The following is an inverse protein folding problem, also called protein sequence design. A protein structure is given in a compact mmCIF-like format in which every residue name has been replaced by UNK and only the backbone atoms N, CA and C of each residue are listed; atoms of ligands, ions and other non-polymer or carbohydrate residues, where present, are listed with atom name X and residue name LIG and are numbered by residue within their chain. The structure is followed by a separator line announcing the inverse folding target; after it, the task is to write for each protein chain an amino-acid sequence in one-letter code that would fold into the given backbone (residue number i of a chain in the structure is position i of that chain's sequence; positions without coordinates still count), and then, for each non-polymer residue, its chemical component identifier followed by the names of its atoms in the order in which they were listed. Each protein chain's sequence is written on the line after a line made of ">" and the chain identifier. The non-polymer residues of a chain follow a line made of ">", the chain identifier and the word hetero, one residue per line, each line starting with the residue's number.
data_IF_340725970407
#
_entry.id   IF_340725970407
#
_cell.length_a   1.000
_cell.length_b   1.000
_cell.length_c   1.000
_cell.angle_alpha   90.00
_cell.angle_beta   90.00
_cell.angle_gamma   90.00
#
_symmetry.space_group_name_H-M   'P 1'
#
loop_
_entity.id
_entity.type
_entity.pdbx_description
1 polymer ?
#
# COMPACT_ATOMS: atom_id res chain seq x y z
N UNK A 1 31.66 8.41 -12.74
CA UNK A 1 30.38 7.07 -12.53
C UNK A 1 29.10 7.69 -13.00
N UNK A 2 28.57 7.17 -14.55
CA UNK A 2 27.65 7.42 -15.23
C UNK A 2 26.22 6.59 -14.51
N UNK A 3 25.36 7.54 -14.00
CA UNK A 3 24.32 7.16 -13.50
C UNK A 3 23.16 6.30 -14.15
N UNK A 4 23.54 4.97 -14.50
CA UNK A 4 22.20 4.06 -15.33
C UNK A 4 20.57 4.82 -15.52
N UNK A 5 20.22 5.72 -16.01
CA UNK A 5 18.94 5.73 -16.64
C UNK A 5 18.30 4.45 -16.87
N UNK A 6 17.36 3.40 -15.73
CA UNK A 6 16.86 2.74 -16.40
C UNK A 6 15.37 3.04 -16.67
N UNK A 7 15.47 3.28 -18.13
CA UNK A 7 14.35 3.34 -19.12
C UNK A 7 13.18 2.79 -18.65
N UNK A 8 12.11 2.97 -18.01
CA UNK A 8 10.99 2.01 -17.33
C UNK A 8 10.29 1.66 -18.48
N UNK A 9 9.74 0.74 -18.77
CA UNK A 9 8.97 0.03 -20.23
C UNK A 9 7.52 0.56 -19.53
N UNK A 10 6.24 0.73 -20.26
CA UNK A 10 5.26 1.28 -20.16
C UNK A 10 4.68 0.34 -19.25
N UNK A 11 4.70 -0.93 -19.39
CA UNK A 11 4.26 -2.03 -18.47
C UNK A 11 4.40 -2.09 -17.01
N UNK A 12 5.39 -1.04 -16.89
CA UNK A 12 5.73 -1.08 -15.28
C UNK A 12 4.56 -0.39 -14.23
N UNK A 13 3.55 0.18 -15.48
CA UNK A 13 2.16 1.53 -14.59
C UNK A 13 0.98 0.21 -14.20
N UNK A 14 1.26 -1.20 -14.32
CA UNK A 14 0.53 -2.16 -13.98
C UNK A 14 1.25 -3.21 -12.98
N UNK A 15 1.18 -2.49 -12.14
CA UNK A 15 1.77 -3.08 -10.90
C UNK A 15 0.63 -3.76 -9.93
N UNK A 16 -0.68 -3.41 -9.89
CA UNK A 16 -1.43 -4.24 -9.19
C UNK A 16 -2.68 -4.32 -10.45
N UNK A 17 -2.73 -5.15 -10.74
CA UNK A 17 -3.84 -5.08 -12.69
C UNK A 17 -5.23 -5.47 -11.93
N UNK A 18 -5.25 -5.95 -10.63
CA UNK A 18 -6.78 -6.54 -10.23
C UNK A 18 -7.26 -5.15 -9.85
N UNK A 19 -6.55 -4.36 -8.90
CA UNK A 19 -7.40 -3.01 -7.77
C UNK A 19 -7.27 -2.07 -9.17
N UNK A 20 -5.87 -1.81 -9.73
CA UNK A 20 -5.94 -1.04 -10.72
C UNK A 20 -6.65 -0.56 -11.45
N UNK A 21 -7.44 -1.84 -12.50
CA UNK A 21 -8.29 -2.07 -13.43
C UNK A 21 -9.84 -2.15 -12.61
N UNK A 22 -9.84 -2.29 -11.32
CA UNK A 22 -11.12 -1.95 -11.21
C UNK A 22 -11.57 -0.67 -10.67
N UNK A 23 -10.83 0.14 -10.14
CA UNK A 23 -10.65 1.37 -10.19
C UNK A 23 -10.72 2.11 -10.95
N UNK A 24 -10.24 1.98 -12.34
CA UNK A 24 -10.27 2.61 -13.59
C UNK A 24 -11.41 2.20 -14.00
N UNK A 25 -11.77 0.92 -14.22
CA UNK A 25 -13.14 0.58 -14.84
C UNK A 25 -14.04 1.69 -14.50
N UNK A 26 -14.59 1.60 -12.56
CA UNK A 26 -15.32 1.93 -12.39
C UNK A 26 -15.75 2.87 -12.51
N UNK A 27 -14.34 3.67 -12.14
CA UNK A 27 -14.59 5.24 -12.73
C UNK A 27 -14.65 5.73 -14.35
N UNK A 28 -14.48 5.19 -15.37
CA UNK A 28 -15.02 5.11 -16.61
C UNK A 28 -16.09 4.97 -16.83
N UNK A 29 -17.06 4.08 -16.11
CA UNK A 29 -18.53 3.43 -16.34
C UNK A 29 -19.52 5.16 -15.62
N UNK A 30 -18.55 5.47 -14.55
CA UNK A 30 -19.10 6.78 -14.29
C UNK A 30 -19.08 7.98 -14.69
N UNK A 31 -17.93 7.98 -15.44
CA UNK A 31 -17.92 8.89 -16.55
C UNK A 31 -18.92 9.22 -17.96
N UNK A 32 -18.90 7.38 -18.30
CA UNK A 32 -20.11 7.07 -19.52
C UNK A 32 -21.03 7.87 -19.33
N UNK A 33 -21.41 7.62 -18.36
CA UNK A 33 -22.85 7.72 -17.55
C UNK A 33 -23.31 9.35 -17.49
N UNK A 34 -22.24 10.17 -16.79
CA UNK A 34 -22.31 11.44 -16.95
C UNK A 34 -22.60 11.89 -18.27
N UNK A 35 -21.58 11.49 -19.14
CA UNK A 35 -21.25 12.07 -20.83
C UNK A 35 -23.06 11.62 -21.11
N UNK A 36 -23.36 10.57 -20.98
CA UNK A 36 -25.08 9.98 -21.79
C UNK A 36 -26.26 10.88 -21.22
N UNK A 37 -25.92 10.66 -19.81
CA UNK A 37 -26.64 12.19 -18.90
C UNK A 37 -26.69 13.11 -19.42
N UNK A 38 -25.59 13.94 -19.93
CA UNK A 38 -25.79 15.54 -20.07
C UNK A 38 -25.74 15.24 -21.51
N UNK A 39 -25.55 14.89 -22.28
CA UNK A 39 -25.95 15.13 -23.77
C UNK A 39 -27.53 14.40 -24.25
N UNK A 40 -28.25 13.94 -23.14
CA UNK A 40 -29.51 13.35 -23.01
C UNK A 40 -30.46 15.16 -22.81
N UNK A 41 -29.30 15.45 -21.87
CA UNK A 41 -30.34 16.50 -21.27
C UNK A 41 -29.88 17.88 -22.53
N UNK A 42 -28.89 17.87 -22.70
CA UNK A 42 -28.37 18.86 -23.71
C UNK A 42 -29.07 18.96 -25.44
N UNK A 43 -29.51 17.50 -25.47
CA UNK A 43 -29.81 17.35 -27.03
C UNK A 43 -31.32 17.18 -26.54
N UNK A 44 -31.77 16.75 -25.82
CA UNK A 44 -32.87 17.03 -25.76
C UNK A 44 -33.87 18.06 -26.23
N UNK A 45 -34.51 19.29 -25.88
CA UNK A 45 -35.07 20.20 -26.44
C UNK A 45 -35.07 20.10 -28.40
N UNK A 46 -33.85 19.65 -28.86
CA UNK A 46 -33.36 19.77 -29.94
C UNK A 46 -33.75 18.46 -30.60
N UNK A 47 -34.08 17.68 -30.39
CA UNK A 47 -33.96 16.22 -30.57
C UNK A 47 -35.71 16.15 -30.86
N UNK A 48 -36.49 16.89 -29.68
CA UNK A 48 -37.88 17.30 -29.60
C UNK A 48 -38.22 18.22 -31.18
N UNK A 49 -37.71 19.70 -30.84
CA UNK A 49 -37.83 20.68 -32.51
C UNK A 49 -37.71 19.65 -33.81
N UNK A 50 -36.54 18.50 -33.70
CA UNK A 50 -36.94 18.29 -35.63
C UNK A 50 -37.60 16.99 -35.48
N UNK A 51 -37.83 16.04 -34.79
CA UNK A 51 -39.00 15.19 -34.77
C UNK A 51 -40.23 15.45 -34.28
N UNK A 52 -40.62 16.40 -33.70
CA UNK A 52 -42.18 16.66 -32.95
C UNK A 52 -42.75 17.59 -33.61
N UNK A 53 -41.89 18.85 -34.34
CA UNK A 53 -42.35 20.12 -34.29
C UNK A 53 -43.09 19.60 -35.77
N UNK A 54 -44.35 20.41 -36.02
CA UNK A 54 -45.11 20.23 -37.29
C UNK A 54 -44.52 21.61 -38.89
N UNK A 55 -43.54 22.60 -38.00
CA UNK A 55 -43.43 23.46 -38.32
C UNK A 55 -41.56 23.21 -39.67
N UNK A 56 -42.08 23.19 -40.37
CA UNK A 56 -40.74 22.61 -41.60
C UNK A 56 -39.22 23.48 -41.23
N UNK A 57 -39.36 24.69 -40.88
CA UNK A 57 -38.44 25.43 -40.84
C UNK A 57 -37.41 25.47 -39.53
N UNK A 58 -38.86 25.05 -38.63
CA UNK A 58 -38.33 24.51 -36.88
C UNK A 58 -37.14 23.45 -37.22
N UNK A 59 -37.95 22.25 -37.79
CA UNK A 59 -37.19 20.99 -37.99
C UNK A 59 -35.89 21.09 -38.53
N UNK A 60 -36.15 22.23 -39.45
CA UNK A 60 -34.82 22.39 -40.65
C UNK A 60 -33.83 22.97 -39.19
N UNK A 61 -33.89 23.83 -38.73
CA UNK A 61 -33.32 25.21 -38.37
C UNK A 61 -32.70 24.15 -37.05
N UNK A 62 -33.37 22.61 -36.35
CA UNK A 62 -32.70 22.09 -35.13
C UNK A 62 -32.04 21.23 -35.91
N UNK A 63 -32.37 20.44 -36.94
CA UNK A 63 -30.91 19.45 -37.58
C UNK A 63 -29.70 20.26 -37.84
N UNK A 64 -30.00 21.82 -38.10
CA UNK A 64 -28.61 21.62 -38.64
C UNK A 64 -27.91 22.35 -37.11
N UNK A 65 -28.72 22.80 -36.11
CA UNK A 65 -28.13 23.22 -34.97
C UNK A 65 -27.49 21.83 -33.98
N UNK A 66 -28.13 21.16 -34.01
CA UNK A 66 -27.55 19.39 -33.79
C UNK A 66 -27.00 19.20 -34.85
N UNK A 67 -26.59 19.10 -35.85
CA UNK A 67 -25.36 18.84 -36.43
C UNK A 67 -24.26 19.49 -36.15
N UNK A 68 -24.38 21.22 -35.83
CA UNK A 68 -23.58 21.72 -35.64
C UNK A 68 -22.62 21.92 -34.35
N UNK A 69 -23.42 20.99 -33.37
CA UNK A 69 -23.67 20.91 -32.12
C UNK A 69 -22.51 19.71 -31.66
N UNK A 70 -23.11 18.77 -32.17
CA UNK A 70 -22.37 17.05 -32.56
C UNK A 70 -20.74 17.39 -33.06
N UNK A 71 -20.37 18.09 -34.22
CA UNK A 71 -19.67 18.43 -34.88
C UNK A 71 -18.63 19.20 -33.89
N UNK A 72 -18.72 19.72 -33.11
CA UNK A 72 -18.46 20.71 -32.00
C UNK A 72 -18.22 19.79 -30.70
N UNK A 73 -18.67 19.21 -30.32
CA UNK A 73 -18.91 18.44 -29.11
C UNK A 73 -17.96 17.08 -29.03
N UNK A 74 -18.51 16.41 -29.90
CA UNK A 74 -17.50 15.04 -30.24
C UNK A 74 -15.66 15.51 -30.36
N UNK A 75 -15.31 16.30 -30.83
CA UNK A 75 -13.97 16.64 -30.48
C UNK A 75 -13.21 16.79 -29.03
N UNK A 76 -14.26 17.79 -28.47
CA UNK A 76 -14.21 17.95 -27.08
C UNK A 76 -14.37 17.27 -25.92
N UNK A 77 -14.94 16.67 -26.18
CA UNK A 77 -15.40 14.91 -25.22
C UNK A 77 -14.83 14.09 -25.32
N UNK A 78 -13.99 13.91 -27.00
CA UNK A 78 -13.34 12.85 -26.93
C UNK A 78 -11.43 13.34 -26.30
N UNK A 79 -11.14 14.47 -26.23
CA UNK A 79 -10.24 15.47 -26.07
C UNK A 79 -10.31 15.30 -24.32
N UNK A 80 -11.61 15.31 -23.54
CA UNK A 80 -11.82 15.82 -22.27
C UNK A 80 -11.67 14.20 -21.74
N UNK A 81 -12.18 12.64 -21.96
CA UNK A 81 -11.89 11.57 -22.37
C UNK A 81 -10.65 11.05 -21.94
N UNK A 82 -9.65 11.59 -23.01
CA UNK A 82 -8.26 11.51 -22.78
C UNK A 82 -7.72 12.28 -21.59
N UNK A 83 -7.54 13.14 -21.77
CA UNK A 83 -7.15 14.12 -20.38
C UNK A 83 -7.62 12.96 -18.63
N UNK A 84 -8.94 12.95 -19.05
CA UNK A 84 -9.02 12.31 -17.52
C UNK A 84 -8.24 10.79 -17.42
N UNK A 85 -8.88 9.42 -18.87
CA UNK A 85 -8.29 8.75 -19.00
C UNK A 85 -6.70 8.56 -17.98
N UNK A 86 -6.11 9.51 -18.71
CA UNK A 86 -4.42 9.90 -18.50
C UNK A 86 -3.97 10.32 -16.96
N UNK A 87 -5.12 11.22 -16.64
CA UNK A 87 -5.45 11.41 -15.13
C UNK A 87 -5.86 10.79 -14.12
N UNK A 88 -6.56 9.27 -14.17
CA UNK A 88 -6.47 8.47 -13.71
C UNK A 88 -5.71 7.93 -13.73
N UNK A 89 -5.24 7.11 -14.62
CA UNK A 89 -3.99 6.61 -14.25
C UNK A 89 -3.01 6.56 -13.90
N UNK A 90 -2.12 8.03 -13.86
CA UNK A 90 -1.10 8.11 -13.15
C UNK A 90 -1.31 8.73 -11.68
N UNK A 91 -3.00 8.99 -11.13
CA UNK A 91 -3.27 9.16 -9.86
C UNK A 91 -3.21 7.53 -9.31
N UNK A 92 -3.81 6.79 -9.83
CA UNK A 92 -3.83 4.97 -9.68
C UNK A 92 -2.78 4.74 -9.45
N UNK A 93 -1.83 4.79 -10.05
CA UNK A 93 -0.14 4.32 -9.85
C UNK A 93 0.54 4.88 -8.75
N UNK A 94 0.17 6.46 -8.71
CA UNK A 94 0.89 6.82 -7.26
C UNK A 94 0.19 5.90 -5.66
N UNK A 95 -0.53 5.18 -6.23
CA UNK A 95 -1.69 4.49 -4.90
C UNK A 95 -1.43 3.06 -4.62
N UNK A 96 -1.53 2.47 -5.76
CA UNK A 96 -1.48 0.99 -6.40
C UNK A 96 0.07 0.70 -5.79
N UNK A 97 0.92 1.63 -6.75
CA UNK A 97 2.59 1.46 -6.67
C UNK A 97 2.63 1.19 -4.98
N UNK A 98 3.11 1.98 -4.43
CA UNK A 98 3.33 1.91 -2.82
C UNK A 98 2.49 0.68 -1.54
N UNK A 99 1.25 0.44 -2.32
CA UNK A 99 0.32 -1.00 -1.95
C UNK A 99 1.17 -2.03 -2.04
N UNK A 100 1.70 -2.42 -3.14
CA UNK A 100 2.34 -3.71 -3.76
C UNK A 100 3.97 -3.25 -2.87
N UNK A 101 4.54 -2.54 -2.46
CA UNK A 101 5.72 -2.18 -1.56
C UNK A 101 5.43 -2.60 -0.29
N UNK A 102 4.02 -2.30 0.17
CA UNK A 102 3.49 -2.64 1.62
C UNK A 102 3.40 -4.03 1.70
N UNK A 103 2.45 -4.65 0.78
CA UNK A 103 2.42 -6.24 0.93
C UNK A 103 3.69 -6.99 0.78
N UNK A 104 4.51 -6.71 0.19
CA UNK A 104 5.73 -7.03 0.27
C UNK A 104 6.38 -7.47 1.86
N UNK A 105 6.21 -5.76 2.23
CA UNK A 105 6.63 -5.85 3.53
C UNK A 105 5.87 -6.27 4.62
N UNK A 106 4.64 -6.26 4.53
CA UNK A 106 3.71 -7.48 5.51
C UNK A 106 4.56 -8.98 5.44
N UNK A 107 4.67 -9.40 4.16
CA UNK A 107 5.04 -10.65 4.04
C UNK A 107 6.38 -10.98 4.95
N UNK A 108 7.43 -9.88 4.48
CA UNK A 108 8.85 -10.25 5.32
C UNK A 108 8.90 -10.25 6.74
N UNK A 109 7.84 -9.28 7.21
CA UNK A 109 7.36 -9.22 8.92
C UNK A 109 6.78 -10.05 8.87
N UNK A 110 5.83 -11.23 8.40
CA UNK A 110 5.18 -12.45 8.80
C UNK A 110 6.29 -13.33 8.85
N UNK A 111 7.20 -13.29 8.12
CA UNK A 111 8.70 -14.31 7.86
C UNK A 111 9.25 -14.15 8.84
N UNK A 112 9.10 -12.81 10.04
CA UNK A 112 9.64 -12.49 10.96
C UNK A 112 11.22 -11.46 10.56
N UNK A 113 10.89 -11.22 9.39
CA UNK A 113 12.15 -10.18 9.08
C UNK A 113 11.76 -8.39 9.19
N UNK A 114 11.83 -7.81 9.93
CA UNK A 114 11.64 -6.52 11.23
C UNK A 114 13.04 -5.43 10.35
N UNK A 115 14.06 -5.82 9.46
CA UNK A 115 15.16 -5.19 8.88
C UNK A 115 14.29 -4.42 7.80
N UNK A 116 13.25 -4.57 7.00
CA UNK A 116 13.14 -4.23 6.01
C UNK A 116 12.58 -3.08 6.16
N UNK A 117 12.84 -1.36 5.89
CA UNK A 117 11.87 0.02 5.90
C UNK A 117 11.05 -0.43 4.46
N UNK A 118 10.24 0.61 4.17
CA UNK A 118 9.40 1.07 3.39
C UNK A 118 9.72 2.89 3.19
N UNK A 119 10.20 2.78 1.51
CA UNK A 119 10.56 4.35 1.03
C UNK A 119 9.77 4.26 -0.05
N UNK A 120 9.22 5.13 0.15
CA UNK A 120 8.37 5.68 -1.38
C UNK A 120 8.46 7.06 -2.03
N UNK A 121 8.47 6.82 -3.12
CA UNK A 121 8.85 8.24 -4.40
C UNK A 121 7.96 9.47 -3.98
N UNK A 122 9.04 10.36 -4.37
CA UNK A 122 8.48 12.08 -3.90
C UNK A 122 7.18 12.00 -4.34
N UNK A 123 5.91 12.17 -4.13
CA UNK A 123 4.58 12.42 -4.54
C UNK A 123 4.15 11.33 -4.80
N UNK A 124 4.07 10.20 -4.07
CA UNK A 124 3.20 8.87 -3.69
C UNK A 124 2.69 9.28 -2.88
N UNK A 125 0.85 9.27 -2.84
CA UNK A 125 0.20 9.82 -2.03
C UNK A 125 0.10 8.77 -0.35
N UNK A 126 0.89 7.79 -0.14
CA UNK A 126 0.63 6.70 1.02
C UNK A 126 2.25 6.98 1.98
N UNK A 127 2.32 8.38 1.84
CA UNK A 127 3.95 8.98 2.71
C UNK A 127 3.61 8.86 4.08
N UNK A 128 2.65 9.53 4.71
CA UNK A 128 2.20 9.07 6.24
C UNK A 128 1.81 8.03 6.71
N UNK A 129 1.42 7.16 5.53
CA UNK A 129 1.34 5.27 5.79
C UNK A 129 2.32 4.66 6.08
N UNK A 130 3.44 5.13 4.86
CA UNK A 130 4.27 4.69 5.13
C UNK A 130 5.33 4.91 6.44
N UNK A 131 5.27 5.78 6.91
CA UNK A 131 6.28 6.42 8.04
C UNK A 131 5.43 5.53 9.42
N UNK A 132 3.91 5.52 9.19
CA UNK A 132 3.33 4.47 10.55
C UNK A 132 3.77 3.35 10.90
N UNK A 133 3.63 3.01 9.37
CA UNK A 133 4.20 1.47 8.90
C UNK A 133 5.98 1.06 9.29
N UNK A 134 6.52 2.31 8.81
CA UNK A 134 7.94 2.24 9.24
C UNK A 134 8.18 2.12 11.02
N UNK A 135 7.64 3.09 11.41
CA UNK A 135 7.56 3.47 13.27
C UNK A 135 6.59 2.21 14.01
N UNK A 136 6.11 1.13 13.65
CA UNK A 136 5.38 -0.19 13.66
C UNK A 136 6.39 -0.92 13.86
N UNK A 137 7.25 -1.24 12.45
CA UNK A 137 8.41 -1.97 12.47
C UNK A 137 9.48 -1.54 13.91
N UNK A 138 9.91 -0.27 13.44
CA UNK A 138 10.71 0.05 14.61
C UNK A 138 10.44 -0.40 15.94
N UNK A 139 9.23 0.03 16.24
CA UNK A 139 8.56 -0.60 17.79
C UNK A 139 8.73 -2.34 18.23
N UNK A 140 8.33 -2.42 16.81
CA UNK A 140 8.19 -4.10 17.45
C UNK A 140 9.45 -4.67 17.30
N UNK A 141 10.78 -4.15 16.75
CA UNK A 141 12.23 -4.53 16.73
C UNK A 141 12.44 -4.48 17.86
N UNK A 142 12.54 -3.06 18.86
CA UNK A 142 12.66 -2.91 19.71
C UNK A 142 12.35 -3.69 20.91
N UNK A 143 11.36 -4.23 20.71
CA UNK A 143 10.41 -5.25 21.94
C UNK A 143 10.90 -6.33 21.88
N UNK A 144 11.14 -6.88 20.68
CA UNK A 144 11.77 -8.19 20.55
C UNK A 144 13.74 -8.33 20.64
N UNK A 145 13.79 -7.12 20.59
CA UNK A 145 15.66 -6.61 21.11
C UNK A 145 15.24 -6.76 22.49
N UNK A 146 15.02 -5.95 23.05
CA UNK A 146 14.56 -6.07 24.49
C UNK A 146 14.52 -7.43 25.42
N UNK A 147 13.13 -7.93 24.72
CA UNK A 147 13.02 -9.42 25.42
C UNK A 147 13.96 -9.91 25.31
N UNK A 148 14.58 -10.15 23.86
CA UNK A 148 16.73 -10.76 23.82
C UNK A 148 17.25 -10.34 25.08
N UNK A 149 17.36 -9.16 25.21
CA UNK A 149 18.27 -9.15 26.03
C UNK A 149 18.04 -9.30 27.33
N UNK A 150 16.66 -8.70 27.83
CA UNK A 150 16.22 -9.45 29.40
C UNK A 150 16.12 -10.63 29.46
N UNK A 151 16.50 -11.81 28.29
CA UNK A 151 16.41 -12.91 28.25
C UNK A 151 18.23 -13.87 28.51
N UNK A 152 18.90 -13.05 27.99
CA UNK A 152 20.11 -13.00 28.04
C UNK A 152 20.48 -12.91 29.68
N UNK A 153 20.56 -11.92 30.06
CA UNK A 153 20.31 -11.30 31.68
C UNK A 153 19.80 -12.26 32.39
N UNK A 154 18.94 -12.62 32.35
CA UNK A 154 18.37 -13.73 33.34
C UNK A 154 18.71 -14.95 33.36
N UNK A 155 18.95 -15.72 32.30
CA UNK A 155 19.92 -17.09 32.30
C UNK A 155 21.23 -16.27 32.45
N UNK A 156 21.95 -15.42 32.68
CA UNK A 156 23.02 -15.38 33.10
C UNK A 156 23.26 -14.99 35.00
N UNK A 157 22.16 -14.52 35.27
CA UNK A 157 21.68 -13.95 37.03
C UNK A 157 21.08 -15.43 37.45
N UNK A 158 20.44 -16.33 36.54
CA UNK A 158 20.51 -17.28 37.41
C UNK A 158 21.69 -18.74 37.35
N UNK A 159 22.47 -18.44 36.17
CA UNK A 159 23.72 -19.58 36.38
C UNK A 159 24.66 -18.69 37.72
N UNK A 160 24.89 -17.50 37.99
CA UNK A 160 25.58 -16.50 39.07
C UNK A 160 24.84 -16.91 40.30
N UNK A 161 23.28 -16.98 40.15
CA UNK A 161 22.98 -17.44 41.95
C UNK A 161 22.76 -18.43 42.32
N UNK A 162 23.12 -19.85 41.25
CA UNK A 162 23.69 -21.26 41.28
C UNK A 162 25.11 -21.27 42.07
N UNK A 163 26.23 -20.74 41.63
CA UNK A 163 27.54 -20.39 41.69
C UNK A 163 27.58 -20.18 42.98
N UNK A 164 26.77 -19.35 44.07
CA UNK A 164 26.46 -18.40 45.21
C UNK A 164 25.62 -19.64 46.48
N UNK A 165 25.02 -20.85 46.12
CA UNK A 165 24.23 -21.65 47.00
C UNK A 165 25.37 -22.18 48.32
N UNK A 166 25.89 -22.43 48.80
CA UNK A 166 26.36 -22.99 49.68
C UNK A 166 25.94 -24.55 50.58
N UNK A 167 24.65 -24.40 50.62
CA UNK A 167 23.85 -25.51 51.70
C UNK A 167 23.34 -26.37 50.42
N UNK A 168 23.72 -27.97 50.38
CA UNK A 168 23.61 -28.86 49.23
C UNK A 168 22.24 -29.41 49.38
N UNK A 169 20.66 -28.94 50.08
CA UNK A 169 19.67 -29.49 49.85
C UNK A 169 18.89 -28.55 49.37
N UNK A 170 19.73 -26.98 49.71
CA UNK A 170 18.89 -26.11 49.02
C UNK A 170 19.25 -25.95 47.92
N UNK A 171 20.72 -26.69 47.07
CA UNK A 171 21.26 -26.42 46.14
C UNK A 171 20.26 -27.23 45.22
N UNK A 172 20.05 -28.81 45.52
CA UNK A 172 19.32 -29.59 44.30
C UNK A 172 18.01 -28.95 44.28
N UNK A 173 17.23 -28.39 45.09
CA UNK A 173 16.14 -27.94 44.91
C UNK A 173 15.99 -27.07 43.92
N UNK A 174 16.86 -25.91 44.11
CA UNK A 174 17.13 -24.30 43.40
C UNK A 174 17.37 -24.98 41.98
N UNK A 175 18.50 -26.30 41.68
CA UNK A 175 18.77 -26.30 40.88
C UNK A 175 18.11 -27.09 39.46
N UNK A 176 17.24 -28.12 40.46
CA UNK A 176 15.77 -27.92 39.60
C UNK A 176 14.86 -27.35 38.82
N UNK A 177 14.55 -26.57 40.50
CA UNK A 177 13.94 -24.99 39.22
C UNK A 177 14.37 -24.09 38.45
N UNK A 178 15.64 -24.09 38.51
CA UNK A 178 16.70 -23.12 37.85
C UNK A 178 16.57 -24.09 36.31
N UNK A 179 16.75 -25.47 36.25
CA UNK A 179 16.50 -25.93 35.23
C UNK A 179 15.19 -25.72 34.51
N UNK A 180 14.44 -25.81 35.01
CA UNK A 180 12.69 -25.15 34.32
C UNK A 180 12.99 -24.59 33.86
N UNK A 181 13.52 -23.12 34.40
CA UNK A 181 13.56 -22.10 33.93
C UNK A 181 14.49 -21.52 32.48
N UNK A 182 16.08 -22.57 32.89
CA UNK A 182 16.58 -22.70 31.74
C UNK A 182 16.15 -23.57 30.20
N UNK A 183 15.18 -24.31 30.36
CA UNK A 183 14.68 -24.70 29.27
C UNK A 183 13.25 -23.87 28.39
N UNK A 184 12.34 -23.16 29.63
CA UNK A 184 12.09 -22.06 29.24
C UNK A 184 12.30 -21.33 28.71
N UNK A 185 13.67 -20.58 29.26
CA UNK A 185 14.32 -19.93 28.38
C UNK A 185 15.15 -19.78 26.95
N UNK A 186 15.41 -21.72 26.81
CA UNK A 186 15.64 -21.73 26.21
C UNK A 186 14.62 -22.33 24.92
N UNK A 187 13.56 -22.18 25.06
CA UNK A 187 12.37 -22.35 24.32
C UNK A 187 11.87 -20.62 24.04
N UNK A 188 12.15 -19.56 24.86
CA UNK A 188 11.69 -18.39 24.10
C UNK A 188 13.25 -17.77 22.95
N UNK A 189 14.32 -18.64 23.44
CA UNK A 189 14.99 -17.84 22.37
C UNK A 189 15.00 -18.29 20.94
N UNK A 190 14.34 -19.62 21.58
CA UNK A 190 13.99 -20.18 19.66
C UNK A 190 13.13 -19.81 18.94
N UNK A 191 12.00 -19.43 19.80
CA UNK A 191 10.75 -18.46 19.25
C UNK A 191 10.86 -16.91 18.61
N UNK A 192 12.09 -16.46 19.23
CA UNK A 192 12.76 -15.31 18.88
C UNK A 192 13.59 -15.06 17.86
N UNK A 193 14.16 -16.79 17.96
CA UNK A 193 15.44 -16.97 16.62
C UNK A 193 14.68 -16.35 15.39
N UNK A 194 13.54 -16.40 14.78
CA UNK A 194 12.89 -16.26 13.86
C UNK A 194 13.09 -14.82 13.15
N UNK A 195 12.78 -14.02 14.66
CA UNK A 195 12.95 -12.38 13.90
C UNK A 195 14.58 -12.06 13.68
N UNK A 196 14.19 -11.51 12.57
CA UNK A 196 15.57 -10.58 11.91
C UNK A 196 15.74 -9.42 12.66
N UNK A 197 16.13 -8.65 13.52
CA UNK A 197 16.09 -7.51 13.61
C UNK A 197 17.18 -6.69 13.44
N UNK A 198 17.47 -5.55 13.12
CA UNK A 198 18.72 -4.58 12.95
C UNK A 198 19.48 -4.58 13.88
N UNK A 199 21.01 -5.14 14.10
CA UNK A 199 21.84 -5.15 15.34
C UNK A 199 21.82 -3.56 15.32
N UNK A 200 21.28 -3.09 16.02
CA UNK A 200 22.07 -1.63 16.83
C UNK A 200 23.36 -2.04 17.72
N UNK A 201 24.44 -2.59 17.14
CA UNK A 201 25.43 -2.37 18.21
C UNK A 201 25.99 -1.04 17.57
N UNK A 202 25.87 -0.22 18.75
CA UNK A 202 26.24 1.08 19.09
C UNK A 202 27.06 1.10 17.97
N UNK A 203 26.93 2.29 17.27
CA UNK A 203 28.19 3.11 16.38
C UNK A 203 29.33 3.46 17.77
N UNK A 204 30.03 2.94 18.35
CA UNK A 204 31.08 3.91 19.51
C UNK A 204 31.52 5.01 18.74
#
# INVERSE_FOLDING_TARGET
>A
MGKKHYKRKLRNYLINKEVQLKIVITNLVYMVIIIIITLAVLLWPLLNDMFFSNNLDVQYQAAQTFLTLIKRLFPAVGLMFILIFVHQILITHRICGPLVNFTHTFKKIAEGDLTRKIVLRKGDYLSEECEKINTMIDSLSRFIANIRNSHEKLVSVLEEAMAKVKDQDARIKIEEALNIVKQEALQVKEYLSIFRIKNNKKTD
#
